data_IF_265986801442
#
_entry.id   IF_265986801442
#
_cell.length_a   1.000
_cell.length_b   1.000
_cell.length_c   1.000
_cell.angle_alpha   90.00
_cell.angle_beta   90.00
_cell.angle_gamma   90.00
#
_symmetry.space_group_name_H-M   'P 1'
#
loop_
_entity.id
_entity.type
_entity.pdbx_description
1 polymer ?
#
# COMPACT_ATOMS: atom_id res chain seq x y z
N UNK A 1 -14.87 1.21 -28.92
CA UNK A 1 -13.37 1.44 -28.63
C UNK A 1 -12.83 -0.24 -29.10
N UNK A 2 -11.99 -0.07 -30.05
CA UNK A 2 -11.51 -1.44 -30.14
C UNK A 2 -10.72 -2.05 -29.58
N UNK A 3 -10.39 -3.77 -29.31
CA UNK A 3 -9.61 -4.02 -28.36
C UNK A 3 -7.87 -3.51 -29.06
N UNK A 4 -7.89 -2.89 -29.89
CA UNK A 4 -6.79 -2.81 -30.21
C UNK A 4 -6.11 -1.23 -29.53
N UNK A 5 -7.61 -0.74 -29.46
CA UNK A 5 -7.08 1.00 -28.24
C UNK A 5 -7.63 0.81 -27.09
N UNK A 6 -7.89 -0.60 -26.58
CA UNK A 6 -8.21 -0.80 -25.19
C UNK A 6 -7.06 -1.29 -24.61
N UNK A 7 -6.33 -2.16 -25.26
CA UNK A 7 -4.72 -2.95 -24.97
C UNK A 7 -3.99 -2.03 -23.89
N UNK A 8 -3.74 -0.79 -24.96
CA UNK A 8 -2.74 -0.11 -24.22
C UNK A 8 -3.23 1.03 -23.10
N UNK A 9 -4.51 1.34 -22.73
CA UNK A 9 -5.18 1.65 -21.43
C UNK A 9 -5.03 0.78 -20.59
N UNK A 10 -5.16 -0.69 -20.30
CA UNK A 10 -5.09 -2.27 -20.09
C UNK A 10 -4.10 -2.90 -19.44
N UNK A 11 -2.52 -2.08 -20.01
CA UNK A 11 -1.56 -2.60 -19.89
C UNK A 11 -0.58 -1.87 -18.97
N UNK A 12 -0.34 -2.03 -17.61
CA UNK A 12 0.86 -1.75 -17.30
C UNK A 12 2.28 -2.36 -16.93
N UNK A 13 3.34 -2.07 -17.54
CA UNK A 13 4.46 -2.45 -17.09
C UNK A 13 5.46 -2.13 -16.12
N UNK A 14 6.29 -3.24 -15.31
CA UNK A 14 6.78 -2.67 -14.15
C UNK A 14 8.15 -1.74 -14.59
N UNK A 15 8.76 -1.72 -15.13
CA UNK A 15 10.00 -1.63 -16.51
C UNK A 15 9.58 0.39 -16.50
N UNK A 16 8.30 0.26 -16.85
CA UNK A 16 7.94 1.82 -16.77
C UNK A 16 7.47 2.57 -15.19
N UNK A 17 7.65 1.82 -14.23
CA UNK A 17 6.87 2.24 -13.14
C UNK A 17 8.12 3.07 -12.04
N UNK A 18 8.18 4.00 -11.81
CA UNK A 18 9.01 5.22 -10.76
C UNK A 18 8.64 4.26 -9.21
N UNK A 19 9.38 4.21 -8.54
CA UNK A 19 9.55 4.24 -7.31
C UNK A 19 8.59 5.32 -6.71
N UNK A 20 7.83 5.42 -6.16
CA UNK A 20 6.84 6.77 -5.00
C UNK A 20 7.45 7.08 -4.01
N UNK A 21 8.92 6.92 -3.44
CA UNK A 21 9.45 6.99 -1.83
C UNK A 21 8.32 7.80 -1.03
N UNK A 22 7.43 8.64 -1.79
CA UNK A 22 6.71 9.64 -0.95
C UNK A 22 5.19 9.75 -1.30
N UNK A 23 4.72 7.99 -1.28
CA UNK A 23 3.71 7.92 -1.81
C UNK A 23 2.25 8.14 -0.34
N UNK A 24 3.24 8.01 0.64
CA UNK A 24 2.35 8.29 1.70
C UNK A 24 2.87 9.46 2.88
N UNK A 25 1.83 9.98 3.39
CA UNK A 25 2.52 10.62 4.99
C UNK A 25 3.55 10.30 6.05
N UNK A 26 3.53 8.51 6.41
CA UNK A 26 4.45 7.67 6.92
C UNK A 26 5.25 7.37 6.52
N UNK A 27 5.43 7.32 5.21
CA UNK A 27 6.98 6.88 4.59
C UNK A 27 8.13 7.63 4.35
N UNK A 28 8.10 8.97 4.73
CA UNK A 28 8.63 9.86 5.88
C UNK A 28 9.39 9.64 6.82
N UNK A 29 8.91 8.75 7.46
CA UNK A 29 9.08 7.85 9.07
C UNK A 29 10.05 7.12 8.70
N UNK A 30 11.12 6.94 9.85
CA UNK A 30 12.23 5.73 10.22
C UNK A 30 11.03 4.57 10.49
N UNK A 31 11.47 3.75 10.33
CA UNK A 31 10.74 2.34 10.63
C UNK A 31 9.07 1.91 9.87
N UNK A 32 9.10 3.36 8.81
CA UNK A 32 7.28 3.14 7.96
C UNK A 32 8.24 3.47 6.30
N UNK A 33 9.43 3.25 6.31
CA UNK A 33 10.16 3.66 4.84
C UNK A 33 9.63 2.64 3.54
N UNK A 34 8.63 3.33 2.81
CA UNK A 34 8.21 2.14 1.87
C UNK A 34 7.93 3.28 0.45
N UNK A 35 8.44 2.34 -1.01
CA UNK A 35 8.31 2.78 -1.90
C UNK A 35 6.55 1.93 -2.61
N UNK A 36 5.90 2.83 -3.39
CA UNK A 36 4.59 2.27 -4.03
C UNK A 36 5.01 2.69 -5.77
N UNK A 37 4.66 1.44 -6.37
CA UNK A 37 4.67 1.36 -7.78
C UNK A 37 3.16 1.09 -8.21
N UNK A 38 2.78 1.91 -8.74
CA UNK A 38 1.32 1.81 -9.20
C UNK A 38 0.62 1.54 -10.20
N UNK A 39 -0.07 0.34 -10.29
CA UNK A 39 -0.38 -0.10 -11.61
C UNK A 39 -2.24 -0.20 -12.10
N UNK A 40 -3.21 -0.05 -10.63
CA UNK A 40 -4.30 0.24 -10.94
C UNK A 40 -4.81 1.32 -10.08
N UNK A 41 -5.18 2.03 -10.40
CA UNK A 41 -5.38 3.10 -9.47
C UNK A 41 -4.58 3.75 -8.86
N UNK A 42 -4.94 5.14 -7.41
CA UNK A 42 -4.05 5.61 -6.99
C UNK A 42 -3.78 4.63 -5.99
N UNK A 43 -4.48 3.63 -4.97
CA UNK A 43 -4.41 2.76 -3.98
C UNK A 43 -4.72 3.94 -2.65
N UNK A 44 -4.40 3.61 -1.76
CA UNK A 44 -4.45 4.92 -0.10
C UNK A 44 -3.78 5.71 -0.56
N UNK A 45 -2.99 5.90 -1.57
CA UNK A 45 -1.79 7.12 -2.00
C UNK A 45 -2.59 8.32 -1.81
N UNK A 46 -3.74 8.38 -2.84
CA UNK A 46 -4.50 9.64 -3.49
C UNK A 46 -3.84 10.39 -4.42
N UNK A 47 -2.40 9.76 -5.04
CA UNK A 47 -1.29 10.54 -5.62
C UNK A 47 -2.28 10.30 -7.20
N UNK A 48 -1.96 10.97 -7.78
CA UNK A 48 -1.98 10.41 -9.27
C UNK A 48 -1.02 10.39 -10.04
N UNK A 49 -1.12 9.25 -10.92
CA UNK A 49 -0.16 8.80 -12.23
C UNK A 49 -1.09 8.64 -13.85
N UNK A 50 -0.69 9.76 -14.05
CA UNK A 50 -1.39 9.69 -15.99
C UNK A 50 -1.25 7.66 -16.60
N UNK A 51 0.25 7.22 -15.70
CA UNK A 51 0.43 5.97 -16.37
C UNK A 51 0.34 4.89 -15.33
N UNK A 52 -0.94 4.70 -14.88
CA UNK A 52 -1.50 3.74 -14.13
C UNK A 52 -2.79 3.57 -14.77
N UNK A 53 -3.22 2.35 -15.18
CA UNK A 53 -4.58 1.83 -15.17
C UNK A 53 -5.54 2.32 -14.50
N UNK A 54 -6.94 3.02 -14.90
CA UNK A 54 -8.58 3.32 -14.44
C UNK A 54 -8.60 2.25 -13.45
N UNK A 55 -8.58 2.76 -12.25
CA UNK A 55 -9.40 1.56 -11.29
C UNK A 55 -10.75 1.48 -11.56
N UNK A 56 -11.77 0.70 -11.76
CA UNK A 56 -12.96 0.33 -11.63
C UNK A 56 -13.50 -0.11 -10.09
N UNK A 57 -13.55 -0.89 -9.77
CA UNK A 57 -13.59 -1.86 -8.58
C UNK A 57 -12.61 -1.61 -7.46
N UNK A 58 -11.03 -1.99 -7.82
CA UNK A 58 -9.83 -2.35 -6.87
C UNK A 58 -8.66 -1.62 -7.61
N UNK A 59 -8.21 -1.28 -6.88
CA UNK A 59 -6.62 -1.12 -7.00
C UNK A 59 -5.56 -2.14 -6.88
N UNK A 60 -4.90 -1.48 -7.33
CA UNK A 60 -3.05 -2.59 -7.22
C UNK A 60 -1.67 -1.60 -7.39
N UNK A 61 -1.22 -2.50 -6.89
CA UNK A 61 0.30 -1.68 -6.54
C UNK A 61 1.23 -2.90 -5.93
N UNK A 62 2.82 -2.12 -6.17
CA UNK A 62 3.31 -2.90 -5.64
C UNK A 62 4.47 -2.65 -4.77
N UNK A 63 4.37 -2.78 -3.57
CA UNK A 63 5.42 -1.53 -2.61
C UNK A 63 6.97 -2.91 -3.09
N UNK A 64 7.47 -1.90 -2.43
CA UNK A 64 9.29 -2.24 -2.27
C UNK A 64 9.38 -1.36 -0.54
N UNK A 65 10.13 -2.28 -0.25
CA UNK A 65 9.93 -2.20 1.70
C UNK A 65 11.49 -2.71 2.22
N UNK A 66 12.21 -1.62 2.60
CA UNK A 66 13.34 -2.17 3.21
C UNK A 66 13.57 -3.11 4.22
N UNK A 67 14.68 -3.57 5.15
CA UNK A 67 14.82 -4.38 5.83
C UNK A 67 14.65 -3.37 6.99
N UNK A 68 13.75 -4.04 8.45
CA UNK A 68 13.21 -3.41 9.47
C UNK A 68 12.22 -2.25 8.90
N UNK A 69 11.83 -1.91 8.03
CA UNK A 69 11.08 -1.09 7.24
C UNK A 69 9.09 -1.27 7.27
N UNK A 70 8.06 -0.69 7.57
CA UNK A 70 7.05 -1.20 7.39
C UNK A 70 6.17 -0.04 6.91
N UNK A 71 4.41 -0.27 7.58
CA UNK A 71 3.35 0.96 7.74
C UNK A 71 3.13 1.19 8.90
N UNK A 72 2.69 2.06 9.32
CA UNK A 72 1.96 2.33 10.60
C UNK A 72 0.56 1.77 10.55
N UNK A 73 0.19 1.43 11.84
CA UNK A 73 -1.17 1.03 11.84
C UNK A 73 -1.86 1.77 11.26
N UNK A 74 -2.59 0.76 10.46
CA UNK A 74 -4.38 2.14 10.23
C UNK A 74 -5.40 0.89 9.79
N UNK A 75 -6.57 1.13 9.66
CA UNK A 75 -7.37 0.96 8.83
C UNK A 75 -7.78 1.33 6.81
N UNK A 76 -9.08 0.62 6.47
CA UNK A 76 -9.42 1.60 5.56
C UNK A 76 -11.22 0.63 6.00
N UNK A 77 -12.01 1.88 5.16
CA UNK A 77 -14.11 0.86 5.21
C UNK A 77 -13.75 0.14 3.89
N UNK A 78 -12.84 -0.52 3.63
CA UNK A 78 -12.83 -1.63 2.66
C UNK A 78 -11.54 -2.60 2.84
N UNK A 79 -11.65 -3.95 2.38
CA UNK A 79 -10.86 -4.83 2.55
C UNK A 79 -9.69 -4.74 1.65
N UNK A 80 -8.24 -4.80 2.32
CA UNK A 80 -7.06 -5.03 1.81
C UNK A 80 -6.41 -6.07 1.58
N UNK A 81 -5.39 -6.21 0.81
CA UNK A 81 -4.47 -7.61 0.88
C UNK A 81 -3.04 -7.81 0.57
N UNK A 82 -2.52 -8.12 1.18
CA UNK A 82 -1.47 -8.27 1.01
C UNK A 82 -0.85 -9.35 0.33
N UNK A 83 0.20 -9.80 -0.21
CA UNK A 83 0.67 -10.62 -0.85
C UNK A 83 1.92 -11.16 -1.61
N UNK A 84 2.33 -11.62 -0.80
CA UNK A 84 3.99 -11.26 -0.45
C UNK A 84 4.23 -11.73 -1.67
N UNK A 85 5.65 -11.34 -2.59
CA UNK A 85 6.21 -11.54 -3.59
C UNK A 85 7.55 -12.04 -3.48
N UNK A 86 8.43 -11.38 -2.56
CA UNK A 86 9.90 -11.60 -2.01
C UNK A 86 9.98 -10.92 -0.66
N UNK A 87 10.93 -11.83 0.17
CA UNK A 87 11.05 -11.09 1.32
C UNK A 87 10.49 -11.72 2.71
N UNK A 88 10.40 -11.57 3.88
CA UNK A 88 9.68 -11.81 5.04
C UNK A 88 9.11 -10.78 5.76
N UNK A 89 7.77 -10.83 5.95
CA UNK A 89 7.03 -9.94 6.38
C UNK A 89 6.22 -10.51 7.25
N UNK A 90 6.69 -9.81 8.31
CA UNK A 90 5.70 -9.49 9.84
C UNK A 90 4.72 -8.92 9.56
N UNK A 91 3.04 -9.18 9.81
CA UNK A 91 1.61 -8.50 9.64
C UNK A 91 1.23 -8.83 10.67
N UNK A 92 -0.09 -7.76 10.80
CA UNK A 92 -1.13 -8.13 12.04
C UNK A 92 -2.14 -7.62 11.61
N UNK A 93 -3.27 -8.63 12.47
CA UNK A 93 -4.69 -7.47 12.57
C UNK A 93 -5.17 -7.41 14.32
N UNK A 94 -5.92 -6.11 14.63
CA UNK A 94 -6.05 -5.62 16.03
C UNK A 94 -7.69 -5.68 15.65
N UNK A 95 -8.18 -6.39 16.73
CA UNK A 95 -9.73 -6.18 16.73
C UNK A 95 -10.03 -4.88 17.69
N UNK A 96 -11.08 -4.64 17.18
CA UNK A 96 -12.00 -3.40 18.46
C UNK A 96 -11.97 -3.55 19.80
N UNK A 97 -11.85 -4.55 20.20
CA UNK A 97 -11.53 -5.14 22.06
C UNK A 97 -10.45 -4.95 22.09
N UNK A 98 -9.28 -4.74 21.58
CA UNK A 98 -7.64 -5.03 22.14
C UNK A 98 -7.06 -5.57 21.40
N UNK A 99 -7.61 -7.23 21.48
CA UNK A 99 -7.09 -8.09 20.59
C UNK A 99 -6.14 -8.28 19.50
N UNK A 100 -4.99 -8.56 19.33
CA UNK A 100 -3.61 -8.66 18.64
C UNK A 100 -3.56 -9.80 18.40
N UNK A 101 -2.97 -10.33 16.99
CA UNK A 101 -2.47 -11.18 16.01
C UNK A 101 -1.64 -10.68 15.13
N UNK A 102 -0.60 -11.88 15.36
CA UNK A 102 0.82 -11.61 14.10
C UNK A 102 1.14 -12.74 13.70
N UNK A 103 1.69 -13.16 12.14
CA UNK A 103 2.44 -13.64 11.62
C UNK A 103 3.42 -12.99 10.45
N UNK A 104 4.22 -14.18 10.87
CA UNK A 104 5.46 -13.75 9.78
C UNK A 104 4.68 -14.46 8.20
N UNK A 105 4.39 -14.08 6.69
CA UNK A 105 5.07 -14.16 5.91
C UNK A 105 5.87 -14.13 5.11
N UNK A 106 6.15 -14.99 4.27
CA UNK A 106 7.40 -15.54 3.38
C UNK A 106 6.71 -15.32 1.59
N UNK A 107 7.12 -15.55 0.80
CA UNK A 107 7.20 -15.78 -0.70
C UNK A 107 5.90 -16.47 -1.25
N UNK A 108 4.49 -15.88 -1.79
CA UNK A 108 3.59 -16.39 -2.31
C UNK A 108 2.86 -16.60 -1.03
N UNK A 109 2.84 -16.11 0.26
CA UNK A 109 2.15 -16.43 1.35
C UNK A 109 0.74 -14.80 1.31
N UNK A 110 -0.08 -14.54 2.00
CA UNK A 110 -1.07 -13.67 1.77
C UNK A 110 -1.58 -13.51 3.22
N UNK A 111 -1.65 -12.78 3.36
CA UNK A 111 -2.84 -11.73 4.35
C UNK A 111 -4.25 -10.99 3.68
N UNK A 112 -5.44 -11.10 4.26
CA UNK A 112 -6.34 -10.30 3.85
C UNK A 112 -6.90 -9.86 5.10
N UNK A 113 -6.99 -8.25 4.73
CA UNK A 113 -7.24 -7.56 6.12
C UNK A 113 -9.10 -7.15 5.88
N UNK A 114 -9.70 -7.23 6.56
CA UNK A 114 -11.38 -6.72 6.76
C UNK A 114 -11.15 -5.59 6.68
N UNK A 115 -12.26 -4.63 6.34
CA UNK A 115 -12.34 -3.59 6.17
C UNK A 115 -13.04 -2.70 7.72
N UNK A 116 -12.31 -2.02 8.03
CA UNK A 116 -12.26 -1.13 9.35
C UNK A 116 -11.78 -1.93 10.31
N UNK A 117 -10.98 -3.27 10.11
CA UNK A 117 -10.01 -3.90 11.43
C UNK A 117 -8.61 -3.50 10.82
N UNK A 118 -7.93 -3.00 12.16
CA UNK A 118 -6.51 -2.33 12.06
C UNK A 118 -5.32 -3.23 11.54
N UNK A 119 -4.51 -2.56 11.09
CA UNK A 119 -3.84 -3.76 10.40
C UNK A 119 -2.66 -2.79 10.40
N UNK A 120 -1.64 -3.85 9.73
CA UNK A 120 -0.27 -2.87 9.19
C UNK A 120 0.90 -4.19 9.57
N UNK A 121 2.29 -3.92 8.71
CA UNK A 121 3.12 -5.04 8.35
C UNK A 121 4.29 -4.30 8.53
N UNK A 122 5.58 -4.71 8.62
CA UNK A 122 7.00 -4.55 8.80
C UNK A 122 7.82 -5.91 8.24
N UNK A 123 8.56 -5.54 7.13
CA UNK A 123 9.64 -6.10 7.09
C UNK A 123 10.84 -7.10 7.90
N UNK A 124 10.63 -8.02 8.36
CA UNK A 124 11.78 -8.54 9.30
C UNK A 124 12.61 -8.97 8.74
N UNK A 125 13.25 -9.25 6.90
CA UNK A 125 14.07 -9.97 6.54
C UNK A 125 15.46 -9.06 6.79
N UNK A 126 16.00 -9.71 6.01
CA UNK A 126 17.49 -8.99 5.95
C UNK A 126 17.77 -8.22 4.67
N UNK A 127 16.83 -8.43 3.79
CA UNK A 127 16.61 -8.39 2.26
C UNK A 127 15.64 -7.52 2.44
N UNK A 128 15.08 -6.68 1.19
CA UNK A 128 14.30 -5.83 0.49
C UNK A 128 12.86 -6.69 0.24
N UNK A 129 11.93 -6.32 0.90
CA UNK A 129 10.27 -6.94 0.57
C UNK A 129 9.64 -6.23 -0.51
N UNK A 130 9.12 -7.87 -1.54
CA UNK A 130 8.37 -6.87 -2.53
C UNK A 130 6.94 -7.34 -2.26
N UNK A 131 5.99 -6.77 -2.15
CA UNK A 131 4.61 -7.27 -1.32
C UNK A 131 3.14 -6.77 -2.96
N UNK A 132 2.36 -7.22 -3.62
CA UNK A 132 1.48 -6.64 -3.81
C UNK A 132 0.54 -6.32 -2.61
N UNK A 133 -0.23 -5.24 -3.25
CA UNK A 133 -1.33 -4.32 -2.16
C UNK A 133 -2.70 -4.03 -3.18
N UNK A 134 -3.72 -4.57 -2.92
CA UNK A 134 -5.04 -4.44 -2.97
C UNK A 134 -5.88 -3.86 -2.45
N UNK A 135 -6.64 -3.01 -2.75
CA UNK A 135 -7.78 -2.65 -1.58
C UNK A 135 -8.99 -2.12 -2.84
N UNK A 136 -9.98 -2.98 -1.96
CA UNK A 136 -11.52 -3.69 -2.37
C UNK A 136 -12.31 -2.30 -2.64
N UNK A 137 -11.77 -1.25 -3.20
CA UNK A 137 -12.29 -0.13 -4.22
C UNK A 137 -11.79 0.64 -5.14
N UNK A 138 -12.31 0.88 -6.15
CA UNK A 138 -11.48 2.17 -6.98
C UNK A 138 -11.01 3.59 -6.85
N UNK A 139 -11.83 3.83 -5.32
CA UNK A 139 -10.69 4.75 -4.70
C UNK A 139 -11.18 4.63 -3.06
N UNK A 140 -10.40 4.29 -2.77
CA UNK A 140 -10.30 3.84 -1.31
C UNK A 140 -10.33 4.91 -0.10
N UNK A 141 -10.09 5.77 -0.64
CA UNK A 141 -9.73 6.74 0.20
C UNK A 141 -8.07 7.27 0.56
N UNK A 142 -7.44 8.19 1.93
CA UNK A 142 -6.36 7.90 2.27
C UNK A 142 -6.19 7.20 3.53
N UNK A 143 -5.09 6.17 3.88
CA UNK A 143 -5.26 5.60 5.60
C UNK A 143 -5.53 6.43 6.77
N UNK A 144 -6.57 5.48 7.40
CA UNK A 144 -7.10 5.88 8.13
C UNK A 144 -5.84 5.27 10.15
N UNK A 145 -4.62 6.35 10.16
CA UNK A 145 -3.88 5.89 11.20
C UNK A 145 -4.28 5.70 12.85
N UNK A 146 -4.11 5.17 13.09
CA UNK A 146 -4.27 4.88 14.58
C UNK A 146 -3.22 5.86 15.50
N UNK A 147 -2.20 6.31 15.09
CA UNK A 147 -1.40 7.37 15.32
C UNK A 147 -2.15 8.48 15.56
N UNK A 148 -2.57 9.09 16.24
CA UNK A 148 -3.09 10.67 15.99
C UNK A 148 -2.37 11.62 15.22
N UNK A 149 -0.96 11.47 15.75
CA UNK A 149 -0.15 12.86 14.72
C UNK A 149 -0.07 12.17 13.48
N UNK A 150 0.19 11.22 13.11
CA UNK A 150 0.35 10.81 11.54
C UNK A 150 -1.37 11.10 10.71
N UNK A 151 -2.27 10.68 11.46
CA UNK A 151 -3.83 10.55 11.26
C UNK A 151 -3.74 12.14 11.20
N UNK A 152 -3.52 13.34 11.77
CA UNK A 152 -3.66 14.75 11.80
C UNK A 152 -3.13 15.29 10.26
N UNK A 153 -1.58 14.37 10.23
CA UNK A 153 -1.21 14.90 9.21
C UNK A 153 -1.02 13.86 7.78
N UNK A 154 -2.16 13.36 7.79
CA UNK A 154 -1.77 11.92 6.41
C UNK A 154 -2.20 12.64 5.03
N UNK A 155 -2.50 13.34 4.54
CA UNK A 155 -2.65 14.42 3.97
C UNK A 155 -0.91 14.95 3.04
N UNK A 156 -0.51 15.04 4.04
CA UNK A 156 0.70 16.21 3.87
C UNK A 156 1.89 15.61 2.90
N UNK A 157 1.88 14.26 1.95
CA UNK A 157 2.44 13.72 1.00
C UNK A 157 1.92 14.46 -0.23
N UNK A 158 0.58 14.48 0.12
CA UNK A 158 -0.20 15.62 -1.53
C UNK A 158 -0.10 17.02 -1.48
N UNK A 159 0.63 17.26 -0.77
CA UNK A 159 1.02 19.01 -0.29
C UNK A 159 1.92 19.04 -1.46
N UNK A 160 3.08 19.73 -2.22
CA UNK A 160 4.05 20.31 -3.03
C UNK A 160 4.94 20.61 -1.95
N UNK A 161 5.98 19.79 -2.11
CA UNK A 161 7.20 20.03 -1.30
C UNK A 161 7.64 21.36 -1.73
N UNK A 162 7.70 22.77 -0.40
CA UNK A 162 7.98 23.83 -1.17
C UNK A 162 9.83 23.53 -1.05
N UNK A 163 9.98 24.08 -2.50
CA UNK A 163 11.70 24.13 -2.70
C UNK A 163 11.89 25.72 -1.95
#
# INVERSE_FOLDING_TARGET
MEVQEMLPRRVARFVDRVADWDAFADARTEGYRRAQHRFIGVGASGKNDAKAIPADHFTLSIMYVPPGQGNAAHTHPVEEAFFILEGKVKVFLEDGKGGRAETVLGKWDCISCPANVLHGFENVGVEGAYLQVMLGAGQPGLMDYADPELAKNRDAHLKPTRV
#
